data_IF_760114106033
#
_entry.id   IF_760114106033
#
_cell.length_a   1.000
_cell.length_b   1.000
_cell.length_c   1.000
_cell.angle_alpha   90.00
_cell.angle_beta   90.00
_cell.angle_gamma   90.00
#
_symmetry.space_group_name_H-M   'P 1'
#
loop_
_entity.id
_entity.type
_entity.pdbx_description
1 polymer ?
#
# COMPACT_ATOMS: atom_id res chain seq x y z
N UNK A 1 11.63 8.49 15.57
CA UNK A 1 11.57 7.33 16.71
C UNK A 1 12.88 8.13 17.58
N UNK A 2 12.98 7.66 18.62
CA UNK A 2 13.69 8.20 20.02
C UNK A 2 15.21 8.51 19.55
N UNK A 3 16.00 9.62 19.89
CA UNK A 3 16.88 10.12 19.54
C UNK A 3 18.29 8.74 19.84
N UNK A 4 18.28 8.11 20.95
CA UNK A 4 19.02 7.18 21.43
C UNK A 4 18.80 5.59 20.41
N UNK A 5 17.90 5.33 20.17
CA UNK A 5 17.88 4.14 18.42
C UNK A 5 18.01 4.76 17.66
N UNK A 6 17.83 6.03 17.27
CA UNK A 6 18.91 6.76 15.40
C UNK A 6 20.21 7.04 15.70
N UNK A 7 20.93 7.10 17.10
CA UNK A 7 22.39 7.03 17.38
C UNK A 7 22.75 5.19 17.34
N UNK A 8 22.39 4.65 17.80
CA UNK A 8 22.58 2.73 17.78
C UNK A 8 22.31 2.74 16.53
N UNK A 9 21.64 3.07 15.83
CA UNK A 9 21.85 2.77 14.51
C UNK A 9 22.78 3.28 13.84
N UNK A 10 22.59 4.91 13.49
CA UNK A 10 24.05 4.94 13.15
C UNK A 10 25.65 4.47 13.24
N UNK A 11 25.44 4.11 14.56
CA UNK A 11 26.86 3.82 15.18
C UNK A 11 26.83 2.37 14.19
N UNK A 12 26.04 1.18 14.42
CA UNK A 12 25.79 0.38 13.79
C UNK A 12 26.63 0.26 12.22
N UNK A 13 26.28 1.06 11.70
CA UNK A 13 26.06 1.39 10.64
C UNK A 13 27.73 2.19 10.18
N UNK A 14 28.10 2.93 10.84
CA UNK A 14 29.45 3.65 10.86
C UNK A 14 30.93 2.61 10.85
N UNK A 15 30.56 1.53 11.96
CA UNK A 15 31.08 0.26 11.86
C UNK A 15 31.19 -1.03 10.95
N UNK A 16 30.34 -0.39 9.80
CA UNK A 16 30.22 -1.29 9.14
C UNK A 16 29.24 -2.20 8.94
N UNK A 17 28.11 -2.41 9.84
CA UNK A 17 27.81 -3.63 10.31
C UNK A 17 25.98 -3.53 9.31
N UNK A 18 26.00 -5.10 9.24
CA UNK A 18 24.50 -4.93 8.16
C UNK A 18 23.69 -4.91 9.41
N UNK A 19 22.46 -4.03 8.72
CA UNK A 19 21.36 -3.73 9.44
C UNK A 19 20.15 -4.59 9.42
N UNK A 20 19.35 -5.17 9.64
CA UNK A 20 18.22 -5.17 9.80
C UNK A 20 16.91 -4.70 11.03
N UNK A 21 15.95 -4.20 10.40
CA UNK A 21 15.67 -3.20 11.15
C UNK A 21 14.09 -4.18 11.25
N UNK A 22 13.66 -4.10 12.90
CA UNK A 22 12.35 -4.67 13.00
C UNK A 22 11.79 -3.95 13.63
N UNK A 23 10.70 -3.11 13.04
CA UNK A 23 9.62 -2.14 13.47
C UNK A 23 8.36 -2.51 14.21
N UNK A 24 7.90 -2.34 15.53
CA UNK A 24 7.11 -2.40 16.06
C UNK A 24 6.48 -0.94 16.52
N UNK A 25 5.08 -1.15 15.98
CA UNK A 25 4.13 0.42 16.23
C UNK A 25 2.82 0.26 15.74
N UNK A 26 2.05 1.05 15.80
CA UNK A 26 0.52 1.57 15.52
C UNK A 26 0.48 2.58 14.02
N UNK A 27 1.20 2.98 14.04
CA UNK A 27 2.16 3.70 12.45
C UNK A 27 3.10 3.85 12.00
N UNK A 28 3.53 4.34 11.21
CA UNK A 28 4.56 4.38 10.07
C UNK A 28 5.27 5.75 11.20
N UNK A 29 6.66 5.43 10.97
CA UNK A 29 7.74 6.89 11.59
C UNK A 29 9.01 6.90 10.43
N UNK A 30 9.47 8.23 10.87
CA UNK A 30 10.45 8.97 9.83
C UNK A 30 12.03 7.55 9.89
N UNK A 31 12.66 7.52 8.89
CA UNK A 31 13.43 6.80 8.87
C UNK A 31 14.37 7.20 7.99
N UNK A 32 15.63 8.13 8.69
CA UNK A 32 16.23 8.55 8.22
C UNK A 32 17.70 8.18 7.58
N UNK A 33 17.65 6.97 7.89
CA UNK A 33 18.96 6.37 7.86
C UNK A 33 18.16 4.99 6.64
N UNK A 34 16.97 5.19 5.65
CA UNK A 34 16.64 4.34 5.47
C UNK A 34 17.24 3.52 4.05
N UNK A 35 17.94 4.01 3.11
CA UNK A 35 19.16 4.14 2.75
C UNK A 35 20.44 3.02 2.75
N UNK A 36 20.66 3.11 3.95
CA UNK A 36 21.74 2.71 4.61
C UNK A 36 21.72 1.13 5.06
N UNK A 37 20.29 0.76 5.68
CA UNK A 37 19.73 -0.61 5.84
C UNK A 37 20.00 -1.43 5.13
N UNK A 38 19.64 -2.37 5.76
CA UNK A 38 19.99 -3.60 4.53
C UNK A 38 18.39 -4.30 4.45
N UNK A 39 17.36 -4.41 5.23
CA UNK A 39 15.98 -4.30 5.09
C UNK A 39 15.47 -4.29 6.47
N UNK A 40 13.70 -3.71 5.88
CA UNK A 40 13.26 -3.58 7.29
C UNK A 40 12.05 -4.27 7.17
N UNK A 41 11.57 -4.58 8.80
CA UNK A 41 10.41 -5.60 8.93
C UNK A 41 9.60 -4.79 9.21
N UNK A 42 8.14 -4.41 8.92
CA UNK A 42 7.24 -3.52 9.80
C UNK A 42 6.21 -4.48 10.42
N UNK A 43 6.06 -4.58 11.86
CA UNK A 43 5.35 -6.05 12.29
C UNK A 43 4.13 -5.33 12.71
N UNK A 44 3.87 -3.53 13.09
CA UNK A 44 3.10 -3.45 13.26
C UNK A 44 2.45 -3.55 14.67
N UNK A 45 1.39 -4.19 15.22
CA UNK A 45 0.74 -4.79 16.73
C UNK A 45 0.52 -5.76 16.14
N UNK A 46 1.90 -6.98 16.26
CA UNK A 46 1.15 -8.41 16.06
C UNK A 46 0.40 -9.26 17.26
N UNK A 47 0.35 -8.64 18.35
CA UNK A 47 -0.52 -9.12 19.47
C UNK A 47 0.79 -10.43 20.36
N UNK A 48 0.36 -11.37 20.47
CA UNK A 48 0.50 -12.08 21.80
C UNK A 48 1.65 -13.53 20.87
N UNK A 49 1.42 -13.43 19.69
CA UNK A 49 2.52 -14.71 18.75
C UNK A 49 3.79 -13.74 17.82
N UNK A 50 4.25 -12.43 18.02
CA UNK A 50 4.25 -11.47 17.17
C UNK A 50 5.89 -11.96 17.46
N UNK A 51 6.73 -12.02 18.58
CA UNK A 51 8.10 -12.58 18.57
C UNK A 51 8.33 -14.05 17.73
N UNK A 52 7.63 -15.08 17.83
CA UNK A 52 7.77 -16.22 17.17
C UNK A 52 7.10 -15.94 15.34
N UNK A 53 6.89 -15.09 15.27
CA UNK A 53 6.45 -14.86 13.41
C UNK A 53 7.20 -13.82 13.50
N UNK A 54 8.09 -13.04 14.22
CA UNK A 54 8.86 -12.17 13.60
C UNK A 54 10.39 -13.49 13.68
N UNK A 55 10.50 -14.39 13.94
CA UNK A 55 11.35 -15.28 14.20
C UNK A 55 11.56 -15.84 13.03
N UNK A 56 10.38 -16.28 12.45
CA UNK A 56 9.88 -17.37 11.07
C UNK A 56 10.03 -16.37 10.26
N UNK A 57 9.69 -15.23 10.28
CA UNK A 57 9.97 -14.53 9.07
C UNK A 57 11.64 -14.10 8.56
N UNK A 58 12.34 -13.44 9.82
CA UNK A 58 13.32 -13.07 9.45
C UNK A 58 14.23 -14.54 9.26
N UNK A 59 14.21 -15.90 9.33
CA UNK A 59 14.85 -17.02 9.29
C UNK A 59 14.40 -17.50 7.96
N UNK A 60 13.09 -17.38 7.52
CA UNK A 60 13.22 -17.38 6.23
C UNK A 60 11.70 -19.01 6.56
N UNK A 61 11.28 -19.85 7.23
CA UNK A 61 10.42 -20.79 7.86
C UNK A 61 8.84 -19.90 7.22
N UNK A 62 8.37 -18.69 6.95
CA UNK A 62 7.34 -17.94 6.51
C UNK A 62 7.79 -17.14 5.64
N UNK A 63 7.24 -17.34 4.31
CA UNK A 63 7.58 -15.89 3.31
C UNK A 63 6.71 -14.31 3.57
N UNK A 64 7.52 -13.58 4.08
CA UNK A 64 6.66 -12.24 3.86
C UNK A 64 5.77 -11.89 2.44
N UNK A 65 3.78 -11.79 3.03
CA UNK A 65 3.55 -11.18 2.22
C UNK A 65 2.40 -10.45 2.36
N UNK A 66 2.72 -9.46 3.51
CA UNK A 66 2.29 -8.19 4.04
C UNK A 66 2.21 -7.24 2.77
N UNK A 67 0.82 -6.29 2.79
CA UNK A 67 1.13 -4.86 2.10
C UNK A 67 0.92 -3.96 2.67
N UNK A 68 1.20 -2.71 2.64
CA UNK A 68 1.14 -1.52 3.52
C UNK A 68 -0.27 -1.29 3.36
N UNK A 69 -1.12 -1.05 4.62
CA UNK A 69 -2.61 -0.22 4.06
C UNK A 69 -2.31 1.24 4.33
N UNK A 70 -1.34 1.90 4.23
CA UNK A 70 -0.92 3.42 4.38
C UNK A 70 -0.09 3.61 3.37
N UNK A 71 0.52 4.93 3.27
CA UNK A 71 1.38 5.76 2.47
C UNK A 71 2.46 6.22 3.74
N UNK A 72 3.84 5.57 3.21
CA UNK A 72 4.82 6.41 4.17
C UNK A 72 5.31 7.14 3.72
N UNK A 73 5.18 8.38 4.50
CA UNK A 73 5.89 9.84 3.42
C UNK A 73 7.48 9.95 4.10
N UNK A 74 8.26 10.71 3.14
CA UNK A 74 9.86 11.01 3.53
C UNK A 74 10.00 11.87 4.59
N UNK A 75 8.96 12.78 5.38
CA UNK A 75 9.13 13.27 6.11
C UNK A 75 8.03 13.70 6.48
N UNK A 76 7.83 14.14 7.96
CA UNK A 76 6.70 14.35 8.85
C UNK A 76 5.76 15.49 8.07
N UNK A 77 6.29 16.48 7.46
CA UNK A 77 6.88 17.61 6.99
C UNK A 77 5.42 17.38 5.48
N UNK A 78 5.65 16.33 5.22
CA UNK A 78 4.93 15.58 3.78
C UNK A 78 3.40 15.17 4.47
N UNK A 79 3.41 14.93 5.39
CA UNK A 79 1.81 14.56 5.83
C UNK A 79 1.45 15.95 5.91
N UNK A 80 -0.34 16.00 5.03
CA UNK A 80 -0.73 16.73 4.74
C UNK A 80 -1.73 17.27 5.78
N UNK A 81 -1.54 18.76 5.97
CA UNK A 81 -2.17 19.44 7.08
C UNK A 81 -1.51 18.83 8.84
N UNK A 82 -0.56 18.22 8.74
CA UNK A 82 0.35 17.72 9.95
C UNK A 82 0.95 18.63 10.60
N UNK A 83 1.07 19.72 10.37
CA UNK A 83 1.38 21.31 11.23
C UNK A 83 0.35 21.59 11.68
N UNK A 84 -0.68 21.29 11.93
CA UNK A 84 -1.41 21.57 12.53
C UNK A 84 -2.37 21.01 13.86
N UNK A 85 -2.27 19.87 13.82
CA UNK A 85 -2.05 18.33 14.08
C UNK A 85 -2.08 19.05 16.02
N UNK A 86 -2.91 18.47 16.81
CA UNK A 86 -3.19 19.27 17.83
C UNK A 86 -3.01 20.38 18.65
N UNK A 87 -3.06 21.46 17.55
CA UNK A 87 -3.09 22.96 17.63
C UNK A 87 -4.47 23.73 18.48
N UNK A 88 -5.55 22.61 17.82
CA UNK A 88 -7.05 23.44 18.22
C UNK A 88 -7.63 22.07 18.71
N UNK A 89 -8.82 22.97 19.64
CA UNK A 89 -9.90 22.12 20.31
C UNK A 89 -10.65 21.51 19.08
N UNK A 90 -10.48 21.73 17.84
CA UNK A 90 -11.69 21.34 16.83
C UNK A 90 -10.81 20.92 16.08
N UNK A 91 -11.24 19.81 15.17
CA UNK A 91 -10.50 18.89 14.25
C UNK A 91 -11.09 18.98 12.70
N UNK A 92 -10.47 19.93 12.08
CA UNK A 92 -11.46 19.99 10.55
C UNK A 92 -10.64 19.27 9.50
N UNK A 93 -11.79 18.11 8.79
CA UNK A 93 -11.09 17.03 8.14
C UNK A 93 -10.92 17.67 6.36
N UNK A 94 -10.10 18.54 6.55
CA UNK A 94 -9.70 19.35 5.37
C UNK A 94 -9.06 18.09 3.44
N UNK A 95 -8.77 17.14 4.03
CA UNK A 95 -7.89 16.27 3.38
C UNK A 95 -9.64 16.16 2.43
N UNK A 96 -10.95 16.09 2.74
CA UNK A 96 -11.85 15.72 1.97
C UNK A 96 -11.48 14.34 1.94
N UNK A 97 -11.78 13.66 0.38
CA UNK A 97 -11.81 12.55 -0.24
C UNK A 97 -10.38 12.51 -0.39
N UNK A 98 -9.25 12.82 0.02
CA UNK A 98 -7.80 12.87 -0.34
C UNK A 98 -6.89 12.69 0.70
N UNK A 99 -7.09 11.58 1.69
CA UNK A 99 -6.76 10.90 2.30
C UNK A 99 -5.59 9.83 2.15
N UNK A 100 -4.59 9.95 2.78
CA UNK A 100 -3.36 8.84 2.25
C UNK A 100 -3.15 8.96 1.29
N UNK A 101 -3.10 7.83 0.19
CA UNK A 101 -2.55 7.21 -1.10
C UNK A 101 -3.69 7.87 -2.29
N UNK A 102 -4.30 8.57 -1.82
CA UNK A 102 -5.26 9.40 -2.92
C UNK A 102 -4.31 10.91 -2.83
N UNK A 103 -4.43 11.52 -1.35
CA UNK A 103 -3.59 12.75 -1.42
C UNK A 103 -2.22 12.73 -2.43
N UNK A 104 -1.29 11.90 -1.75
CA UNK A 104 -0.08 11.75 -2.08
C UNK A 104 -0.06 11.74 -4.20
N UNK A 105 -0.87 10.42 -4.55
CA UNK A 105 -1.08 10.37 -5.58
C UNK A 105 -1.54 11.23 -6.46
N UNK A 106 -2.35 12.26 -5.88
CA UNK A 106 -2.97 13.55 -6.53
C UNK A 106 -1.98 14.26 -7.02
N UNK A 107 -1.67 14.90 -5.03
CA UNK A 107 -1.07 16.08 -5.35
C UNK A 107 0.76 15.53 -5.68
N UNK A 108 0.75 14.54 -6.09
CA UNK A 108 2.37 14.20 -6.95
C UNK A 108 3.46 14.07 -6.14
N UNK A 109 3.12 13.93 -4.96
CA UNK A 109 3.97 13.91 -3.78
C UNK A 109 4.94 12.28 -3.68
N UNK A 110 6.20 12.50 -3.70
CA UNK A 110 7.01 11.30 -3.28
C UNK A 110 6.86 10.35 -2.07
N UNK A 111 6.44 9.03 -1.78
CA UNK A 111 6.52 8.94 -1.21
C UNK A 111 7.51 7.68 -0.84
N UNK A 112 8.24 7.53 1.07
CA UNK A 112 9.21 6.27 0.85
C UNK A 112 8.88 4.67 0.56
N UNK A 113 7.85 4.27 1.36
CA UNK A 113 6.90 3.43 0.89
C UNK A 113 5.54 3.66 0.18
N UNK A 114 4.81 3.59 -0.93
CA UNK A 114 3.43 3.82 -1.12
C UNK A 114 2.71 3.17 -0.31
N UNK A 115 1.07 3.04 -0.42
CA UNK A 115 0.36 2.28 0.04
C UNK A 115 0.19 1.40 -1.08
N UNK A 116 -0.16 -0.35 -0.78
CA UNK A 116 -0.06 -1.42 -1.41
C UNK A 116 1.87 -1.95 -1.41
N UNK A 117 2.31 -1.40 -0.97
CA UNK A 117 3.59 -1.51 -1.14
C UNK A 117 3.88 -3.10 -0.18
N UNK A 118 4.89 -3.70 -0.52
CA UNK A 118 5.36 -4.99 0.22
C UNK A 118 6.51 -5.93 -0.78
N UNK A 119 7.28 -6.83 0.04
CA UNK A 119 8.56 -7.39 -0.72
C UNK A 119 8.30 -8.84 -0.32
N UNK A 120 8.56 -9.96 -1.25
CA UNK A 120 7.96 -11.07 -0.73
C UNK A 120 9.98 -11.95 -1.07
N UNK A 121 10.04 -13.22 -0.61
CA UNK A 121 10.97 -13.66 -0.47
C UNK A 121 11.09 -14.57 -1.89
N UNK A 122 9.31 -14.12 -2.40
CA UNK A 122 8.88 -15.06 -4.33
C UNK A 122 9.09 -13.72 -4.88
N UNK A 123 9.52 -14.08 -6.00
CA UNK A 123 9.00 -13.29 -7.28
C UNK A 123 8.11 -13.91 -8.03
N UNK A 124 6.85 -12.71 -8.37
CA UNK A 124 5.68 -13.11 -9.01
C UNK A 124 5.34 -12.20 -10.61
N UNK A 125 5.41 -12.76 -11.58
CA UNK A 125 4.65 -12.16 -12.75
C UNK A 125 3.05 -11.87 -12.76
N UNK A 126 2.65 -10.54 -13.12
CA UNK A 126 1.28 -10.42 -12.93
C UNK A 126 1.01 -9.61 -14.28
N UNK A 127 0.14 -10.76 -15.18
CA UNK A 127 -0.47 -9.70 -15.92
C UNK A 127 -1.62 -9.97 -16.38
N UNK A 128 -2.33 -8.83 -16.51
CA UNK A 128 -3.77 -8.34 -16.59
C UNK A 128 -3.77 -8.98 -19.11
N UNK A 129 -5.13 -10.18 -18.57
CA UNK A 129 -5.22 -10.59 -19.62
C UNK A 129 -6.81 -9.81 -20.41
N UNK A 130 -8.17 -10.29 -19.08
CA UNK A 130 -8.53 -9.44 -20.08
C UNK A 130 -9.78 -8.44 -18.73
N UNK A 131 -10.51 -7.55 -19.70
CA UNK A 131 -11.32 -6.78 -19.09
C UNK A 131 -12.82 -7.30 -19.29
N UNK A 132 -13.96 -7.98 -18.75
CA UNK A 132 -15.21 -8.10 -19.01
C UNK A 132 -15.97 -6.76 -18.87
N UNK A 133 -16.41 -6.24 -19.78
CA UNK A 133 -17.76 -5.39 -19.18
C UNK A 133 -19.10 -6.48 -19.20
N UNK A 134 -19.58 -6.48 -17.73
CA UNK A 134 -20.67 -6.61 -17.81
C UNK A 134 -22.12 -5.48 -17.42
N UNK A 135 -23.40 -6.01 -17.26
CA UNK A 135 -24.36 -5.30 -17.09
C UNK A 135 -23.98 -4.07 -15.87
N UNK A 136 -23.60 -5.02 -14.47
CA UNK A 136 -23.49 -4.29 -13.08
C UNK A 136 -21.83 -4.17 -12.73
N UNK A 137 -21.22 -4.75 -13.83
CA UNK A 137 -19.77 -5.07 -13.07
C UNK A 137 -18.92 -5.35 -14.21
N UNK A 138 -17.39 -4.55 -14.03
CA UNK A 138 -16.29 -5.36 -14.65
C UNK A 138 -16.06 -6.65 -14.06
N UNK A 139 -15.51 -7.25 -14.30
CA UNK A 139 -14.43 -8.46 -14.09
C UNK A 139 -12.77 -8.63 -15.37
N UNK A 140 -12.00 -8.46 -14.20
CA UNK A 140 -10.61 -8.13 -14.46
C UNK A 140 -9.84 -9.48 -14.16
N UNK A 141 -9.19 -9.97 -15.44
CA UNK A 141 -8.71 -11.37 -15.08
C UNK A 141 -7.29 -11.26 -15.43
N UNK A 142 -6.14 -11.52 -14.45
CA UNK A 142 -4.83 -11.03 -14.42
C UNK A 142 -4.44 -12.58 -13.98
N UNK A 143 -3.58 -13.33 -14.61
CA UNK A 143 -2.66 -14.07 -14.50
C UNK A 143 -1.83 -13.87 -13.59
N UNK A 144 -1.45 -15.03 -12.35
CA UNK A 144 -0.27 -14.50 -11.62
C UNK A 144 0.57 -15.64 -11.88
N UNK A 145 1.99 -15.87 -12.02
CA UNK A 145 3.26 -16.70 -12.08
C UNK A 145 3.97 -16.35 -10.41
N UNK A 146 4.38 -17.77 -10.12
CA UNK A 146 5.31 -17.80 -9.08
C UNK A 146 6.66 -17.83 -9.68
N UNK A 147 7.54 -17.26 -9.77
CA UNK A 147 8.55 -17.57 -10.99
C UNK A 147 10.05 -17.62 -10.23
N UNK A 148 9.99 -17.85 -8.85
CA UNK A 148 10.82 -17.82 -8.06
C UNK A 148 10.68 -19.39 -7.64
N UNK A 149 12.11 -19.83 -6.60
CA UNK A 149 12.38 -21.53 -6.22
C UNK A 149 11.30 -21.63 -4.87
N UNK A 150 10.89 -20.48 -4.19
CA UNK A 150 10.03 -20.28 -2.96
C UNK A 150 8.60 -20.34 -3.28
N UNK A 151 8.12 -20.80 -2.42
CA UNK A 151 6.33 -20.48 -2.06
C UNK A 151 6.26 -19.33 -1.40
N UNK A 152 5.13 -18.75 -1.85
CA UNK A 152 4.44 -17.71 -1.47
C UNK A 152 3.53 -17.15 -1.42
N UNK A 153 3.06 -16.10 -0.84
CA UNK A 153 1.75 -15.32 -1.65
C UNK A 153 1.49 -13.88 -2.03
N UNK A 154 1.21 -13.60 -2.97
CA UNK A 154 1.09 -12.10 -4.05
C UNK A 154 -0.40 -11.53 -3.78
N UNK A 155 -0.43 -10.30 -2.97
CA UNK A 155 -1.73 -9.68 -3.77
C UNK A 155 -2.11 -8.79 -4.80
N UNK A 156 -2.79 -9.32 -5.78
CA UNK A 156 -2.97 -8.55 -6.92
C UNK A 156 -3.88 -7.33 -6.13
N UNK A 157 -3.73 -6.53 -6.85
CA UNK A 157 -4.53 -4.92 -6.96
C UNK A 157 -4.62 -4.12 -7.73
N UNK A 158 -5.71 -3.83 -8.19
CA UNK A 158 -6.79 -3.12 -9.24
C UNK A 158 -6.74 -1.75 -8.56
N UNK A 159 -6.46 -0.57 -9.01
CA UNK A 159 -6.85 0.69 -8.95
C UNK A 159 -7.19 1.29 -10.19
N UNK A 160 -7.94 2.04 -10.30
CA UNK A 160 -8.87 2.61 -11.25
C UNK A 160 -8.69 4.75 -10.83
N UNK A 161 -8.33 4.60 -12.15
CA UNK A 161 -8.02 5.93 -12.27
C UNK A 161 -9.35 6.90 -13.23
N UNK A 162 -10.45 7.97 -12.88
CA UNK A 162 -11.63 8.01 -13.65
C UNK A 162 -11.26 9.43 -14.10
N UNK A 163 -12.38 9.46 -15.53
CA UNK A 163 -12.10 10.22 -16.15
C UNK A 163 -12.08 11.82 -15.50
N UNK A 164 -11.10 12.51 -16.12
CA UNK A 164 -11.00 14.38 -16.14
C UNK A 164 -11.71 14.93 -16.21
N UNK A 165 -12.82 15.03 -15.14
CA UNK A 165 -14.26 16.29 -15.22
C UNK A 165 -14.39 16.84 -14.67
N UNK A 166 -15.34 18.21 -14.65
CA UNK A 166 -15.54 18.97 -13.61
C UNK A 166 -15.05 19.15 -11.81
N UNK A 167 -15.38 18.05 -11.70
CA UNK A 167 -15.07 17.49 -9.93
C UNK A 167 -13.68 16.67 -10.01
N UNK A 168 -13.40 17.73 -9.05
CA UNK A 168 -11.61 17.00 -8.86
C UNK A 168 -11.97 15.91 -7.90
N UNK A 169 -11.26 14.79 -7.96
CA UNK A 169 -11.36 13.28 -7.94
C UNK A 169 -9.81 12.37 -7.68
N UNK A 170 -9.71 12.04 -6.82
CA UNK A 170 -8.50 10.97 -6.39
C UNK A 170 -8.17 10.60 -7.86
N UNK A 171 -6.84 10.98 -8.35
CA UNK A 171 -6.07 10.28 -9.08
C UNK A 171 -6.15 8.95 -9.64
N UNK A 172 -6.37 8.26 -8.40
CA UNK A 172 -6.60 6.90 -8.69
C UNK A 172 -7.27 6.04 -7.52
N UNK A 173 -7.82 5.26 -7.51
CA UNK A 173 -8.73 4.40 -6.05
C UNK A 173 -8.40 3.06 -6.52
N UNK A 174 -8.19 2.09 -5.31
CA UNK A 174 -8.05 0.66 -4.93
C UNK A 174 -9.62 0.69 -5.29
N UNK A 175 -9.56 -0.51 -5.85
CA UNK A 175 -11.38 -0.93 -6.43
C UNK A 175 -11.50 -2.56 -5.76
N UNK A 176 -10.23 -3.37 -6.17
CA UNK A 176 -10.76 -4.29 -6.05
C UNK A 176 -8.74 -5.16 -5.80
N UNK A 177 -9.15 -6.25 -4.63
CA UNK A 177 -8.02 -6.97 -4.21
C UNK A 177 -7.88 -8.41 -4.26
N UNK A 178 -6.86 -9.12 -4.12
CA UNK A 178 -7.29 -10.77 -4.22
C UNK A 178 -5.78 -11.21 -3.70
N UNK A 179 -5.55 -11.91 -2.33
CA UNK A 179 -4.29 -12.48 -2.00
C UNK A 179 -4.42 -13.85 -2.61
N UNK A 180 -3.40 -14.28 -3.32
CA UNK A 180 -3.41 -15.71 -3.87
C UNK A 180 -2.21 -16.75 -3.53
N UNK A 181 -2.01 -17.88 -2.99
CA UNK A 181 -0.65 -17.98 -2.89
C UNK A 181 -0.02 -19.34 -3.86
N UNK A 182 0.85 -19.22 -3.66
CA UNK A 182 1.30 -20.05 -5.46
C UNK A 182 2.69 -21.36 -4.55
N UNK A 183 2.66 -22.19 -5.24
CA UNK A 183 4.40 -22.77 -4.98
C UNK A 183 5.10 -22.55 -6.71
N UNK A 184 6.37 -23.01 -6.59
CA UNK A 184 7.47 -22.68 -7.58
C UNK A 184 6.79 -22.65 -8.79
N UNK A 185 7.04 -22.45 -9.91
CA UNK A 185 6.47 -21.96 -11.23
C UNK A 185 5.07 -22.83 -11.02
N UNK A 186 3.98 -22.40 -10.42
CA UNK A 186 2.79 -22.48 -10.44
C UNK A 186 2.31 -21.10 -11.01
N UNK A 187 1.05 -21.35 -12.04
CA UNK A 187 0.57 -19.98 -12.47
C UNK A 187 -1.08 -20.61 -12.12
N UNK A 188 -1.89 -19.31 -11.80
CA UNK A 188 -3.18 -19.18 -11.71
C UNK A 188 -4.10 -17.51 -12.27
N UNK A 189 -4.91 -18.18 -13.02
CA UNK A 189 -6.07 -16.88 -13.31
C UNK A 189 -6.25 -16.07 -11.93
N UNK A 190 -6.64 -14.87 -11.60
CA UNK A 190 -7.16 -14.26 -10.54
C UNK A 190 -7.92 -13.54 -11.24
N UNK A 191 -9.39 -13.66 -10.85
CA UNK A 191 -10.73 -12.80 -11.01
C UNK A 191 -10.81 -12.12 -10.12
N UNK A 192 -10.93 -10.78 -10.41
CA UNK A 192 -11.00 -9.41 -9.49
C UNK A 192 -12.49 -8.67 -10.12
N UNK A 193 -13.42 -8.30 -9.04
CA UNK A 193 -15.02 -8.57 -9.49
C UNK A 193 -14.77 -6.69 -9.38
N UNK A 194 -15.17 -5.40 -10.11
CA UNK A 194 -15.51 -4.41 -9.73
C UNK A 194 -17.01 -4.10 -10.13
N UNK A 195 -17.66 -3.78 -9.15
CA UNK A 195 -18.80 -2.94 -9.49
C UNK A 195 -19.04 -1.74 -10.02
N UNK A 196 -20.30 -1.32 -10.99
CA UNK A 196 -20.25 -0.34 -11.17
C UNK A 196 -20.30 1.04 -10.43
N UNK A 197 -21.52 0.54 -9.32
CA UNK A 197 -22.06 0.99 -8.07
C UNK A 197 -20.69 1.82 -7.69
N UNK A 198 -19.44 1.28 -7.75
CA UNK A 198 -18.54 1.85 -6.63
C UNK A 198 -17.54 2.86 -7.61
N UNK A 199 -17.73 2.69 -8.41
CA UNK A 199 -17.10 4.08 -9.23
C UNK A 199 -17.81 5.17 -9.49
N UNK A 200 -18.98 5.31 -9.18
CA UNK A 200 -20.15 6.29 -8.87
C UNK A 200 -19.14 7.74 -7.68
N UNK A 201 -20.22 8.57 -7.76
CA UNK A 201 -19.64 9.81 -6.68
C UNK A 201 -20.95 10.53 -6.45
N UNK A 202 -20.83 10.96 -5.51
CA UNK A 202 -22.12 11.90 -4.69
C UNK A 202 -21.98 13.21 -5.59
N UNK A 203 -22.57 13.53 -6.26
CA UNK A 203 -23.09 14.64 -7.04
C UNK A 203 -23.78 15.89 -6.23
N UNK A 204 -23.40 16.66 -5.29
CA UNK A 204 -23.99 17.89 -5.22
C UNK A 204 -24.90 18.12 -5.49
N UNK A 205 -25.00 19.25 -7.02
CA UNK A 205 -26.12 19.64 -7.65
C UNK A 205 -27.42 19.31 -7.85
N UNK A 206 -26.84 17.23 -8.17
CA UNK A 206 -27.94 16.21 -9.05
C UNK A 206 -28.18 15.79 -7.95
N UNK A 207 -27.69 15.69 -6.44
CA UNK A 207 -28.04 15.49 -5.04
C UNK A 207 -28.72 13.74 -5.58
N UNK A 208 -27.47 13.16 -6.42
CA UNK A 208 -27.37 11.50 -6.15
C UNK A 208 -26.00 10.94 -6.99
N UNK A 209 -25.33 10.41 -6.70
CA UNK A 209 -24.62 9.53 -6.93
C UNK A 209 -24.99 8.71 -8.59
N UNK A 210 -23.69 9.21 -8.88
CA UNK A 210 -23.71 9.56 -10.54
C UNK A 210 -22.32 8.69 -10.87
N UNK A 211 -22.16 8.49 -11.84
CA UNK A 211 -20.68 7.81 -12.94
C UNK A 211 -20.66 8.73 -14.06
N UNK A 212 -19.86 8.99 -14.11
CA UNK A 212 -19.31 9.96 -15.41
C UNK A 212 -18.98 8.86 -16.48
N UNK A 213 -19.54 9.48 -17.79
CA UNK A 213 -18.64 8.78 -18.89
C UNK A 213 -17.62 9.10 -19.40
N UNK A 214 -16.96 8.40 -20.43
CA UNK A 214 -15.62 8.66 -20.34
C UNK A 214 -14.61 7.32 -20.18
N UNK A 215 -13.32 7.16 -20.26
CA UNK A 215 -12.48 6.40 -19.87
C UNK A 215 -11.34 6.31 -19.12
N UNK A 216 -11.95 4.91 -18.29
CA UNK A 216 -11.41 4.47 -17.08
C UNK A 216 -10.25 3.31 -17.21
N UNK A 217 -9.22 4.28 -16.34
CA UNK A 217 -7.55 3.25 -16.83
C UNK A 217 -7.48 2.55 -15.62
#
# INVERSE_FOLDING_TARGET
LPSNQIKLINELLSMGKRVCLILFGGSIVELPFVNSVQAILMMYLPGQGGGEACYRLIYGEVNPSGHLAESWPDAYTDVPFGSEYGKSTRDLYKESVFVGYRYYSSAHIRTLFPFGYGLSYSEFNKRMTTIEDRKEEYRIKVNVENVSLIPGSEVVQIYVETPKNNIFRPLRELKAFKKVFLMPGQKTEVVLVIKKNDLRYYDVKEKKFIMDGGIYK
#
